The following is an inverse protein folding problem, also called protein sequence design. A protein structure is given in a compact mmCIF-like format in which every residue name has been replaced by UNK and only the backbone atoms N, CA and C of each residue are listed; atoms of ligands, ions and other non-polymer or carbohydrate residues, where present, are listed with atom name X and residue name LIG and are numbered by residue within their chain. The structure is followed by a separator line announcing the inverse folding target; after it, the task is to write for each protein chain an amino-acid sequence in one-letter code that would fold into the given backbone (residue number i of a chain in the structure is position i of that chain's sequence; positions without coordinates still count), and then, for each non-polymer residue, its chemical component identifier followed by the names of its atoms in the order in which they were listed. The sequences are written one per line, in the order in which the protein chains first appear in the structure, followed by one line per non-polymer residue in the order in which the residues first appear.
data_IF_809321776801
#
_entry.id   IF_809321776801
#
_cell.length_a   1.000
_cell.length_b   1.000
_cell.length_c   1.000
_cell.angle_alpha   90.00
_cell.angle_beta   90.00
_cell.angle_gamma   90.00
#
_symmetry.space_group_name_H-M   'P 1'
#
loop_
_entity.id
_entity.type
_entity.pdbx_description
1 polymer ?
#
# COMPACT_ATOMS: atom_id res chain seq x y z
N UNK A 1 5.20 -2.68 -4.61
CA UNK A 1 4.71 -3.91 -4.55
C UNK A 1 5.80 -5.34 -4.57
N UNK A 2 4.92 -6.56 -4.12
CA UNK A 2 5.89 -7.47 -3.73
C UNK A 2 6.46 -7.76 -4.40
N UNK A 3 6.52 -7.51 -5.90
CA UNK A 3 8.12 -7.64 -6.76
C UNK A 3 9.20 -7.18 -6.81
N UNK A 4 9.13 -6.00 -5.73
CA UNK A 4 10.28 -5.58 -5.00
C UNK A 4 11.25 -6.13 -4.25
N UNK A 5 10.47 -7.27 -3.37
CA UNK A 5 11.33 -8.40 -2.96
C UNK A 5 12.50 -9.14 -3.74
N UNK A 6 12.20 -9.65 -4.74
CA UNK A 6 13.06 -9.80 -5.56
C UNK A 6 14.11 -9.72 -6.00
N UNK A 7 14.09 -8.16 -6.09
CA UNK A 7 15.40 -7.48 -5.63
C UNK A 7 16.28 -7.04 -4.34
N UNK A 8 15.62 -6.74 -3.13
CA UNK A 8 16.16 -7.03 -1.72
C UNK A 8 14.92 -6.90 -0.54
N UNK A 9 14.46 -7.08 0.45
CA UNK A 9 13.74 -6.52 1.09
C UNK A 9 13.58 -4.78 1.48
N UNK A 10 14.03 -4.22 1.24
CA UNK A 10 14.74 -2.59 1.30
C UNK A 10 13.66 -2.63 0.72
N UNK A 11 13.54 -2.51 -1.07
CA UNK A 11 13.34 -1.94 -2.42
C UNK A 11 11.97 -2.63 -2.54
N UNK A 12 11.54 -4.10 -1.83
CA UNK A 12 10.26 -4.86 -1.75
C UNK A 12 9.46 -4.09 -0.49
N UNK A 13 10.26 -3.81 0.90
CA UNK A 13 8.99 -2.64 1.73
C UNK A 13 8.40 -1.83 1.09
N UNK A 14 9.72 -0.83 0.47
CA UNK A 14 9.22 0.69 -0.08
C UNK A 14 8.40 0.62 -1.16
N UNK A 15 8.46 0.00 -1.57
CA UNK A 15 7.81 -0.31 -3.28
C UNK A 15 6.26 -1.08 -2.63
N UNK A 16 5.49 -1.68 -1.84
CA UNK A 16 5.35 -1.67 -1.02
C UNK A 16 4.52 -1.14 -0.23
N UNK A 17 4.60 -0.53 0.76
CA UNK A 17 4.37 0.40 1.58
C UNK A 17 3.58 1.80 0.42
N UNK A 18 4.33 2.04 -1.00
CA UNK A 18 3.58 3.44 -1.31
C UNK A 18 2.49 3.05 -1.52
N UNK A 19 2.49 1.93 -2.13
CA UNK A 19 0.78 1.21 -2.51
C UNK A 19 -0.13 0.97 -1.59
N UNK A 20 0.10 0.79 -0.60
CA UNK A 20 -0.25 0.00 0.59
C UNK A 20 -0.52 1.09 1.64
N UNK A 21 0.07 2.58 1.09
CA UNK A 21 -0.27 3.86 2.15
C UNK A 21 -1.63 4.44 2.14
N UNK A 22 -2.30 4.30 3.00
CA UNK A 22 -3.94 4.93 3.03
C UNK A 22 -3.90 6.61 2.30
N UNK A 23 -2.56 7.41 3.50
CA UNK A 23 -2.69 8.36 2.76
C UNK A 23 -2.10 8.75 1.23
N UNK A 24 -1.55 7.90 0.74
CA UNK A 24 -0.87 7.84 -0.98
C UNK A 24 -2.06 8.10 -1.76
N UNK A 25 -3.38 7.16 -1.10
CA UNK A 25 -4.47 6.57 -2.11
C UNK A 25 -5.50 7.29 -1.69
N UNK A 26 -5.57 8.46 -0.47
CA UNK A 26 -6.23 9.23 -0.30
C UNK A 26 -5.76 10.46 -1.16
N UNK A 27 -4.65 10.82 -1.24
CA UNK A 27 -4.43 12.41 -1.81
C UNK A 27 -4.57 11.99 -3.66
N UNK A 28 -4.13 10.59 -4.16
CA UNK A 28 -4.85 10.06 -5.75
C UNK A 28 -6.16 10.96 -5.97
N UNK A 29 -6.81 10.78 -4.83
CA UNK A 29 -8.46 10.53 -4.41
C UNK A 29 -8.98 12.20 -5.01
N UNK A 30 -7.91 13.01 -3.69
CA UNK A 30 -8.66 13.96 -3.70
C UNK A 30 -7.70 15.28 -4.55
N UNK A 31 -6.93 14.51 -5.50
CA UNK A 31 -6.35 14.92 -6.65
C UNK A 31 -6.97 15.16 -7.80
N UNK A 32 -7.67 13.97 -8.08
CA UNK A 32 -8.73 13.64 -8.82
C UNK A 32 -10.09 14.18 -8.78
N UNK A 33 -10.35 14.64 -7.50
CA UNK A 33 -11.28 15.49 -7.48
C UNK A 33 -10.88 17.01 -7.58
N UNK A 34 -9.98 17.59 -7.11
CA UNK A 34 -9.74 18.39 -7.53
C UNK A 34 -10.00 18.76 -9.56
N UNK A 35 -9.21 18.28 -9.91
CA UNK A 35 -9.14 17.84 -11.19
C UNK A 35 -10.50 17.71 -12.02
N UNK A 36 -11.38 17.22 -11.38
CA UNK A 36 -12.56 16.79 -12.04
C UNK A 36 -12.11 15.28 -12.79
N UNK A 37 -11.18 14.72 -12.66
CA UNK A 37 -10.95 13.45 -13.45
C UNK A 37 -11.57 11.85 -12.48
N UNK A 38 -12.38 11.21 -13.50
CA UNK A 38 -12.96 10.34 -12.48
C UNK A 38 -12.21 9.37 -12.79
N UNK A 39 -11.25 9.02 -13.65
CA UNK A 39 -10.10 7.85 -13.83
C UNK A 39 -9.24 8.08 -12.41
N UNK A 40 -8.30 9.08 -12.17
CA UNK A 40 -7.88 9.24 -11.13
C UNK A 40 -8.86 9.33 -9.31
N UNK A 41 -9.94 9.24 -9.32
CA UNK A 41 -10.79 9.07 -8.43
C UNK A 41 -11.10 7.80 -8.21
N UNK A 42 -10.97 7.12 -8.98
CA UNK A 42 -11.62 5.86 -9.01
C UNK A 42 -10.19 4.64 -8.88
N UNK A 43 -8.67 5.43 -9.44
CA UNK A 43 -7.61 4.99 -8.77
C UNK A 43 -7.34 5.14 -7.48
N UNK A 44 -7.76 6.17 -6.79
CA UNK A 44 -7.80 6.56 -5.53
C UNK A 44 -8.23 5.17 -4.60
N UNK A 45 -9.44 5.01 -5.43
CA UNK A 45 -10.56 4.16 -4.06
C UNK A 45 -9.97 2.86 -4.42
N UNK A 46 -9.64 2.58 -5.47
CA UNK A 46 -8.76 0.95 -5.78
C UNK A 46 -7.78 1.19 -4.89
N UNK A 47 -6.69 1.98 -4.63
CA UNK A 47 -5.55 1.92 -3.25
C UNK A 47 -6.32 1.89 -2.33
N UNK A 48 -6.79 2.50 -2.02
CA UNK A 48 -7.93 2.79 -0.64
C UNK A 48 -8.55 1.04 -0.11
N UNK A 49 -9.38 0.78 -0.99
CA UNK A 49 -9.28 -0.51 -0.78
C UNK A 49 -8.55 -1.31 -0.88
N UNK A 50 -7.68 -1.36 -1.87
CA UNK A 50 -6.59 -2.59 -2.05
C UNK A 50 -5.60 -2.04 -0.02
N UNK A 51 -5.48 -1.45 -0.14
CA UNK A 51 -4.93 -0.94 0.89
C UNK A 51 -5.67 -1.25 2.51
N UNK A 52 -6.55 -1.32 2.08
CA UNK A 52 -7.80 -2.07 3.70
C UNK A 52 -7.71 -3.22 3.47
N UNK A 53 -8.20 -3.59 2.30
CA UNK A 53 -8.33 -5.43 2.38
C UNK A 53 -7.31 -5.65 2.80
N UNK A 54 -5.85 -5.28 2.28
CA UNK A 54 -4.50 -5.86 2.99
C UNK A 54 -4.42 -6.00 4.54
N UNK A 55 -5.02 -5.08 5.55
CA UNK A 55 -5.04 -5.09 6.44
C UNK A 55 -6.15 -6.09 7.26
N UNK A 56 -6.73 -6.15 6.70
CA UNK A 56 -8.05 -7.47 6.84
C UNK A 56 -7.11 -8.80 7.27
N UNK A 57 -6.40 -9.01 6.09
CA UNK A 57 -5.11 -10.46 6.31
C UNK A 57 -4.01 -10.56 7.14
N UNK A 58 -4.02 -8.92 8.20
CA UNK A 58 -2.75 -8.60 8.37
C UNK A 58 -1.69 -8.74 7.83
N UNK A 59 -1.61 -8.17 6.59
CA UNK A 59 -0.27 -7.75 5.92
C UNK A 59 0.69 -6.77 6.50
N UNK A 60 -0.26 -5.72 6.86
CA UNK A 60 0.25 -4.12 7.13
C UNK A 60 1.18 -3.28 6.43
N UNK A 61 1.95 -2.69 6.68
CA UNK A 61 2.87 -1.89 6.33
C UNK A 61 4.38 -2.33 7.00
N UNK A 62 5.05 -2.74 5.79
CA UNK A 62 6.28 -3.44 5.60
C UNK A 62 7.75 -2.64 6.73
N UNK A 63 8.12 -3.49 7.49
CA UNK A 63 9.54 -3.15 7.62
C UNK A 63 10.71 -3.50 6.43
N UNK A 64 12.00 -3.15 6.71
CA UNK A 64 12.85 -3.22 5.82
C UNK A 64 13.68 -4.37 5.60
N UNK A 65 13.60 -5.17 6.49
CA UNK A 65 13.83 -6.69 6.98
C UNK A 65 13.52 -7.35 5.99
N UNK A 66 12.15 -7.83 6.40
CA UNK A 66 11.35 -8.90 5.55
C UNK A 66 9.91 -8.73 5.19
N UNK A 67 9.49 -9.89 4.78
CA UNK A 67 8.25 -9.20 4.18
C UNK A 67 7.15 -9.54 5.00
N UNK A 68 7.49 -10.71 6.09
CA UNK A 68 6.55 -10.75 7.62
C UNK A 68 6.55 -10.32 8.49
N UNK A 69 7.78 -9.08 8.36
CA UNK A 69 7.89 -8.23 9.53
C UNK A 69 6.90 -6.90 9.13
N UNK A 70 5.78 -6.66 9.67
CA UNK A 70 5.04 -5.77 9.62
C UNK A 70 4.76 -4.73 11.02
N UNK A 71 3.85 -3.99 10.81
CA UNK A 71 3.61 -2.45 12.00
C UNK A 71 2.56 -3.19 12.99
N UNK A 72 1.78 -3.93 12.55
CA UNK A 72 0.75 -5.04 12.91
C UNK A 72 1.31 -6.48 14.05
N UNK A 73 2.62 -6.67 13.71
CA UNK A 73 3.07 -7.86 13.85
C UNK A 73 3.85 -8.16 13.04
N UNK A 74 3.88 -9.96 13.25
CA UNK A 74 4.56 -10.70 12.19
C UNK A 74 3.20 -11.42 11.52
N UNK A 75 3.31 -11.71 10.54
CA UNK A 75 2.44 -12.53 9.63
C UNK A 75 2.18 -13.83 9.91
N UNK A 76 0.99 -14.51 10.07
CA UNK A 76 1.18 -15.87 10.34
C UNK A 76 1.44 -16.29 11.64
N UNK A 77 1.49 -15.60 12.93
CA UNK A 77 1.28 -15.94 14.23
C UNK A 77 -0.32 -15.62 15.01
#
# INVERSE_FOLDING_TARGET
GLLGYMMNPKIGAFTYNVFHHKAVAVAVGLLGFYLNNSLLILIGVILFSHASFDRIFGYGLKYPDSFKSTHLGSIGK
#
